data_IF_029429796072
#
_entry.id   IF_029429796072
#
_cell.length_a   1.000
_cell.length_b   1.000
_cell.length_c   1.000
_cell.angle_alpha   90.00
_cell.angle_beta   90.00
_cell.angle_gamma   90.00
#
_symmetry.space_group_name_H-M   'P 1'
#
loop_
_entity.id
_entity.type
_entity.pdbx_description
1 polymer ?
#
# COMPACT_ATOMS: atom_id res chain seq x y z
N UNK A 1 -19.62 -9.00 7.60
CA UNK A 1 -20.01 -7.69 8.55
C UNK A 1 -21.06 -7.30 7.99
N UNK A 2 -21.19 -7.45 6.19
CA UNK A 2 -22.96 -7.52 5.62
C UNK A 2 -23.02 -6.26 5.34
N UNK A 3 -21.33 -5.39 4.95
CA UNK A 3 -21.81 -3.62 4.65
C UNK A 3 -21.95 -3.53 2.80
N UNK A 4 -22.68 -3.00 2.11
CA UNK A 4 -23.03 -3.37 1.12
C UNK A 4 -22.37 -2.04 0.30
N UNK A 5 -20.79 -3.09 0.32
CA UNK A 5 -19.95 -2.63 -0.51
C UNK A 5 -19.89 -3.08 -2.02
N UNK A 6 -20.57 -2.16 -2.86
CA UNK A 6 -20.41 -2.47 -4.54
C UNK A 6 -19.02 -2.70 -5.23
N UNK A 7 -18.06 -2.11 -4.72
CA UNK A 7 -16.84 -1.96 -5.61
C UNK A 7 -15.76 -2.07 -4.83
N UNK A 8 -14.46 -2.91 -4.83
CA UNK A 8 -13.28 -2.65 -3.96
C UNK A 8 -11.95 -1.82 -4.88
N UNK A 9 -11.27 -0.93 -5.04
CA UNK A 9 -11.07 -0.06 -5.53
C UNK A 9 -9.15 -0.09 -5.02
N UNK A 10 -8.39 -0.95 -5.86
CA UNK A 10 -6.84 -1.06 -5.38
C UNK A 10 -6.59 0.25 -6.17
N UNK A 11 -5.43 1.27 -5.42
CA UNK A 11 -4.91 2.00 -5.91
C UNK A 11 -3.54 1.37 -5.98
N UNK A 12 -2.78 1.78 -6.63
CA UNK A 12 -1.09 1.40 -6.52
C UNK A 12 0.09 2.71 -6.95
N UNK A 13 1.20 2.77 -6.97
CA UNK A 13 1.87 3.72 -7.56
C UNK A 13 2.32 3.50 -8.55
N UNK A 14 3.28 3.90 -8.75
CA UNK A 14 4.31 3.09 -10.18
C UNK A 14 4.88 1.73 -10.35
N UNK A 15 4.69 1.18 -9.01
CA UNK A 15 4.88 -0.48 -8.32
C UNK A 15 3.57 -1.19 -8.79
N UNK A 16 3.09 -1.14 -9.87
CA UNK A 16 1.67 -1.59 -10.05
C UNK A 16 1.22 -2.58 -10.16
N UNK A 17 2.05 -3.84 -9.55
CA UNK A 17 2.09 -5.44 -9.68
C UNK A 17 0.54 -5.53 -9.34
N UNK A 18 -0.17 -5.22 -8.41
CA UNK A 18 -1.41 -5.60 -7.72
C UNK A 18 -2.75 -4.68 -9.10
N UNK A 19 -1.73 -3.95 -9.71
CA UNK A 19 -3.02 -3.19 -10.84
C UNK A 19 -3.19 -4.41 -11.71
N UNK A 20 -1.91 -4.89 -12.63
CA UNK A 20 -1.84 -5.74 -13.50
C UNK A 20 -2.68 -7.33 -13.00
N UNK A 21 -2.20 -7.25 -11.93
CA UNK A 21 -2.98 -8.67 -11.03
C UNK A 21 -4.55 -8.42 -11.29
N UNK A 22 -4.95 -7.53 -11.16
CA UNK A 22 -6.67 -7.19 -10.97
C UNK A 22 -7.16 -6.82 -12.57
N UNK A 23 -6.12 -6.25 -13.36
CA UNK A 23 -6.69 -5.79 -14.51
C UNK A 23 -6.00 -7.12 -15.66
N UNK A 24 -5.19 -8.28 -15.64
CA UNK A 24 -4.73 -9.23 -16.25
C UNK A 24 -5.18 -11.06 -16.25
N UNK A 25 -5.24 -10.78 -14.64
CA UNK A 25 -5.23 -11.86 -14.00
C UNK A 25 -3.51 -12.92 -13.75
N UNK A 26 -3.00 -12.19 -13.70
CA UNK A 26 -1.57 -12.46 -13.71
C UNK A 26 -0.16 -11.62 -12.43
N UNK A 27 -0.16 -12.65 -11.79
CA UNK A 27 0.60 -11.77 -10.24
C UNK A 27 1.89 -11.82 -10.91
N UNK A 28 2.92 -11.16 -10.83
CA UNK A 28 4.40 -10.99 -11.24
C UNK A 28 5.02 -10.04 -10.12
N UNK A 29 5.19 -10.40 -9.19
CA UNK A 29 5.96 -9.67 -8.37
C UNK A 29 7.68 -9.43 -8.95
N UNK A 30 7.76 -8.12 -8.69
CA UNK A 30 8.78 -7.64 -9.51
C UNK A 30 10.52 -8.20 -8.64
N UNK A 31 11.67 -7.74 -8.99
CA UNK A 31 13.11 -7.87 -8.11
C UNK A 31 12.74 -6.87 -6.87
N UNK A 32 13.64 -6.76 -6.27
CA UNK A 32 13.97 -5.72 -5.44
C UNK A 32 14.50 -4.28 -6.42
N UNK A 33 15.33 -5.00 -7.48
CA UNK A 33 16.16 -4.20 -8.50
C UNK A 33 15.14 -3.25 -9.19
N UNK A 34 14.05 -3.98 -9.74
CA UNK A 34 13.06 -3.70 -10.79
C UNK A 34 11.60 -2.73 -9.80
N UNK A 35 12.11 -2.38 -8.34
CA UNK A 35 11.02 -1.99 -7.61
C UNK A 35 11.28 -0.82 -7.73
N UNK A 36 10.77 0.60 -7.83
CA UNK A 36 11.15 1.93 -8.34
C UNK A 36 11.09 2.34 -6.82
N UNK A 37 11.91 3.14 -6.25
CA UNK A 37 11.70 4.25 -5.13
C UNK A 37 10.75 5.35 -5.44
N UNK A 38 9.42 5.66 -4.59
CA UNK A 38 8.86 6.41 -5.14
C UNK A 38 8.08 7.29 -3.98
N UNK A 39 7.80 8.03 -4.33
CA UNK A 39 6.93 9.58 -3.14
C UNK A 39 5.96 8.68 -2.40
N UNK A 40 5.38 7.70 -2.74
CA UNK A 40 4.13 6.71 -1.55
C UNK A 40 4.94 5.63 -1.12
N UNK A 41 6.13 5.44 -0.41
CA UNK A 41 7.60 4.85 -0.20
C UNK A 41 6.67 3.36 0.35
N UNK A 42 5.49 3.79 1.18
CA UNK A 42 4.59 2.32 1.93
C UNK A 42 4.23 1.27 0.77
N UNK A 43 4.07 1.76 -0.34
CA UNK A 43 3.29 0.86 -1.47
C UNK A 43 4.71 0.38 -2.37
N UNK A 44 5.99 0.71 -2.31
CA UNK A 44 7.11 0.06 -2.90
C UNK A 44 7.16 -1.15 -2.52
N UNK A 45 6.30 -2.12 -2.73
CA UNK A 45 6.42 -3.43 -2.35
C UNK A 45 6.24 -4.13 -3.22
N UNK A 46 7.03 -4.71 -4.06
CA UNK A 46 6.39 -5.86 -5.10
C UNK A 46 5.50 -7.18 -5.06
N UNK A 47 5.70 -7.98 -3.67
CA UNK A 47 5.21 -9.01 -2.93
C UNK A 47 4.28 -8.63 -1.96
N UNK A 48 3.04 -8.86 -2.65
CA UNK A 48 2.21 -8.05 -1.26
C UNK A 48 1.65 -9.03 -0.13
N UNK A 49 2.02 -9.00 0.30
CA UNK A 49 1.65 -10.18 1.89
C UNK A 49 0.09 -10.82 2.04
N UNK A 50 -0.84 -9.19 2.19
CA UNK A 50 -1.98 -9.23 1.88
C UNK A 50 -2.79 -10.28 0.71
N UNK A 51 -2.22 -10.48 -0.18
CA UNK A 51 -2.58 -10.98 -1.52
C UNK A 51 -2.71 -12.10 -1.66
N UNK A 52 -1.80 -12.76 -0.67
CA UNK A 52 -1.43 -14.21 -0.53
C UNK A 52 -2.85 -15.18 0.36
N UNK A 53 -3.62 -14.10 1.72
CA UNK A 53 -4.51 -14.66 2.16
C UNK A 53 -6.08 -14.97 1.38
N UNK A 54 -5.69 -13.12 0.38
CA UNK A 54 -7.13 -13.63 -0.35
C UNK A 54 -6.91 -14.82 -1.48
N UNK A 55 -5.84 -14.76 -1.80
CA UNK A 55 -5.82 -15.82 -3.23
C UNK A 55 -6.37 -17.44 -2.54
N UNK A 56 -5.47 -17.62 -1.31
CA UNK A 56 -5.92 -18.89 -0.56
C UNK A 56 -7.49 -18.80 -0.16
N UNK A 57 -8.03 -17.87 -0.07
CA UNK A 57 -9.21 -17.88 0.22
C UNK A 57 -10.42 -18.00 -1.10
N UNK A 58 -9.89 -17.43 -2.35
CA UNK A 58 -10.48 -17.64 -3.64
C UNK A 58 -10.57 -19.46 -4.15
N UNK A 59 -9.29 -19.83 -4.04
CA UNK A 59 -8.87 -21.21 -4.40
C UNK A 59 -9.49 -21.95 -3.51
N UNK A 60 -9.27 -22.10 -2.05
CA UNK A 60 -9.25 -23.18 -1.63
C UNK A 60 -8.07 -23.98 -0.84
N UNK A 61 -7.79 -24.64 0.28
CA UNK A 61 -6.37 -24.65 0.53
C UNK A 61 -5.23 -25.64 -0.90
N UNK A 62 -6.04 -26.73 -1.13
CA UNK A 62 -5.12 -27.79 -2.00
C UNK A 62 -5.29 -27.09 -3.30
N UNK A 63 -5.95 -25.87 -4.18
CA UNK A 63 -5.72 -25.49 -4.81
C UNK A 63 -4.55 -24.19 -4.91
N UNK A 64 -4.75 -23.97 -3.74
CA UNK A 64 -3.76 -22.31 -3.62
C UNK A 64 -1.92 -23.24 -3.17
N UNK A 65 -1.79 -24.47 -2.35
CA UNK A 65 -0.79 -24.68 -2.42
C UNK A 65 0.19 -24.85 -3.58
N UNK A 66 -0.71 -25.64 -4.18
CA UNK A 66 0.09 -25.94 -6.24
C UNK A 66 0.15 -24.23 -6.50
N UNK A 67 -0.81 -23.50 -6.93
CA UNK A 67 -0.50 -22.51 -7.53
C UNK A 67 0.09 -21.43 -7.16
N UNK A 68 1.01 -21.43 -5.78
CA UNK A 68 1.47 -20.77 -5.11
C UNK A 68 3.13 -21.36 -4.79
N UNK A 69 3.18 -22.79 -5.34
CA UNK A 69 4.64 -23.07 -5.57
C UNK A 69 5.04 -22.81 -6.64
N UNK A 70 4.24 -22.52 -7.60
CA UNK A 70 4.49 -22.26 -8.88
C UNK A 70 4.97 -20.81 -8.86
N UNK A 71 4.12 -20.06 -8.36
CA UNK A 71 4.90 -18.62 -8.14
C UNK A 71 6.37 -18.61 -7.69
N UNK A 72 6.22 -19.31 -7.08
CA UNK A 72 7.93 -19.82 -5.86
C UNK A 72 9.09 -19.85 -7.75
N UNK A 73 8.31 -21.05 -8.34
CA UNK A 73 9.51 -21.44 -9.10
C UNK A 73 9.23 -20.84 -10.24
N UNK A 74 8.41 -20.26 -10.77
CA UNK A 74 8.20 -19.49 -12.13
C UNK A 74 8.88 -17.99 -11.78
N UNK A 75 8.59 -17.30 -10.93
CA UNK A 75 8.22 -15.82 -10.21
C UNK A 75 6.54 -15.41 -10.97
N UNK A 76 5.95 -16.27 -11.38
CA UNK A 76 4.26 -15.95 -12.25
C UNK A 76 3.43 -16.65 -11.10
N UNK A 77 2.38 -16.13 -11.05
CA UNK A 77 0.71 -17.09 -10.26
C UNK A 77 -0.23 -16.31 -11.53
N UNK A 78 -0.35 -17.09 -13.09
CA UNK A 78 -1.41 -17.29 -13.69
C UNK A 78 -2.95 -17.58 -13.17
N UNK A 79 -3.86 -16.69 -12.95
CA UNK A 79 -4.75 -16.45 -12.48
C UNK A 79 -6.41 -16.61 -13.46
N UNK A 80 -6.34 -15.61 -15.19
CA UNK A 80 -6.81 -15.47 -15.86
C UNK A 80 -8.41 -16.31 -15.76
N UNK A 81 -8.29 -17.47 -15.60
CA UNK A 81 -9.43 -18.21 -15.60
C UNK A 81 -10.11 -17.73 -14.02
N UNK A 82 -9.79 -17.00 -12.97
CA UNK A 82 -10.62 -16.12 -12.06
C UNK A 82 -10.96 -15.16 -12.32
N UNK A 83 -10.36 -14.64 -13.27
CA UNK A 83 -10.49 -12.57 -13.49
C UNK A 83 -11.96 -13.00 -13.57
N UNK A 84 -12.74 -13.49 -14.03
CA UNK A 84 -14.58 -13.13 -13.80
C UNK A 84 -14.91 -12.86 -12.97
N UNK A 85 -14.73 -14.10 -11.94
CA UNK A 85 -14.90 -13.78 -10.32
C UNK A 85 -14.41 -12.74 -9.52
N UNK A 86 -12.95 -12.16 -9.79
CA UNK A 86 -12.27 -10.82 -9.02
C UNK A 86 -13.72 -9.81 -9.38
N UNK A 87 -13.86 -9.77 -10.83
CA UNK A 87 -14.44 -8.23 -11.18
C UNK A 87 -16.09 -8.56 -10.81
N UNK A 88 -16.65 -9.57 -11.20
CA UNK A 88 -18.06 -9.62 -10.92
C UNK A 88 -18.72 -9.99 -9.51
N UNK A 89 -18.05 -11.02 -8.56
CA UNK A 89 -18.25 -11.78 -7.65
C UNK A 89 -17.60 -10.77 -6.48
N UNK A 90 -16.69 -10.37 -6.81
CA UNK A 90 -16.08 -9.37 -5.78
C UNK A 90 -15.43 -8.06 -5.96
N UNK A 91 -16.03 -7.71 -7.54
CA UNK A 91 -16.47 -6.28 -7.34
C UNK A 91 -14.89 -5.47 -8.17
N UNK A 92 -13.57 -5.92 -7.96
CA UNK A 92 -12.26 -5.58 -7.90
C UNK A 92 -11.83 -4.90 -9.01
N UNK A 93 -11.59 -3.37 -9.10
CA UNK A 93 -10.80 -2.69 -9.88
C UNK A 93 -9.64 -2.42 -9.44
N UNK A 94 -9.04 -2.15 -10.42
CA UNK A 94 -7.32 -1.80 -10.25
C UNK A 94 -6.98 -0.26 -10.58
N UNK A 95 -6.15 0.63 -10.45
CA UNK A 95 -5.97 1.58 -10.99
C UNK A 95 -4.07 1.88 -10.84
N UNK A 96 -3.28 3.20 -11.64
CA UNK A 96 -2.68 3.30 -11.22
C UNK A 96 -2.04 4.50 -10.97
N UNK A 97 -1.24 5.40 -10.07
CA UNK A 97 -1.52 6.78 -10.32
C UNK A 97 0.41 6.75 -10.09
N UNK A 98 0.68 8.30 -10.84
CA UNK A 98 1.97 8.55 -10.69
C UNK A 98 2.31 9.49 -9.65
N UNK A 99 3.76 9.94 -9.85
CA UNK A 99 3.98 11.08 -8.77
C UNK A 99 3.27 12.35 -8.86
N UNK A 100 3.32 12.76 -10.27
CA UNK A 100 2.57 13.93 -10.69
C UNK A 100 1.04 14.01 -10.33
N UNK A 101 0.17 13.27 -10.45
CA UNK A 101 -0.94 12.59 -10.14
C UNK A 101 -1.00 12.43 -8.71
N UNK A 102 -0.09 12.08 -7.75
CA UNK A 102 -0.48 12.81 -6.60
C UNK A 102 0.11 14.03 -6.01
N UNK A 103 1.07 14.54 -6.67
CA UNK A 103 1.09 16.12 -6.07
C UNK A 103 -0.09 17.05 -6.63
N UNK A 104 -0.71 16.40 -7.49
CA UNK A 104 -2.04 17.22 -8.37
C UNK A 104 -3.14 16.62 -7.02
N UNK A 105 -3.11 15.49 -6.95
CA UNK A 105 -4.74 15.24 -6.11
C UNK A 105 -3.93 15.98 -4.49
N UNK A 106 -2.72 15.99 -4.16
CA UNK A 106 -2.76 16.95 -2.47
C UNK A 106 -2.99 18.46 -2.84
N UNK A 107 -2.51 19.29 -3.74
CA UNK A 107 -3.04 20.64 -3.89
C UNK A 107 -4.66 20.76 -4.19
N UNK A 108 -5.23 19.46 -4.88
CA UNK A 108 -7.25 19.63 -5.09
C UNK A 108 -7.89 19.53 -4.07
N UNK A 109 -7.55 18.42 -3.13
CA UNK A 109 -7.73 18.34 -1.93
C UNK A 109 -7.87 19.49 -0.86
N UNK A 110 -6.33 20.15 -1.20
CA UNK A 110 -6.23 20.87 0.32
C UNK A 110 -6.90 22.72 -0.39
N UNK A 111 -7.36 22.45 -1.61
CA UNK A 111 -7.77 23.73 -2.11
C UNK A 111 -9.35 23.21 -1.64
N UNK A 112 -10.03 22.15 -1.97
CA UNK A 112 -11.35 22.59 -1.97
C UNK A 112 -11.64 22.06 -0.70
N UNK A 113 -11.14 21.38 0.05
CA UNK A 113 -11.42 20.84 1.73
C UNK A 113 -10.81 21.35 2.92
N UNK A 114 -9.54 22.48 2.50
CA UNK A 114 -8.46 22.66 3.65
C UNK A 114 -8.50 21.22 3.89
N UNK A 115 -8.47 19.61 3.82
CA UNK A 115 -7.94 19.14 4.36
C UNK A 115 -6.60 18.74 3.21
N UNK A 116 -5.21 17.81 4.12
CA UNK A 116 -4.43 17.82 3.71
C UNK A 116 -3.84 16.34 3.99
N UNK A 117 -3.88 15.60 3.07
CA UNK A 117 -3.75 14.33 2.71
C UNK A 117 -2.28 13.91 2.48
N UNK A 118 -1.72 12.67 2.61
CA UNK A 118 -0.73 12.20 2.69
C UNK A 118 -0.74 11.24 0.95
N UNK A 119 0.71 10.95 0.41
CA UNK A 119 1.26 10.43 -0.51
C UNK A 119 0.23 9.37 -1.44
N UNK A 120 -0.10 8.39 -0.17
CA UNK A 120 -0.99 6.59 -0.17
C UNK A 120 -1.93 7.14 -0.25
N UNK A 121 -2.60 8.33 0.23
CA UNK A 121 -4.13 8.85 0.00
C UNK A 121 -4.01 9.48 -1.30
N UNK A 122 -3.51 10.18 -1.26
CA UNK A 122 -3.50 10.47 -2.79
C UNK A 122 -3.41 9.96 -4.16
N UNK A 123 -2.85 8.26 -3.98
CA UNK A 123 -2.91 7.60 -4.82
C UNK A 123 -4.26 7.16 -4.99
N UNK A 124 -4.87 6.95 -3.91
CA UNK A 124 -6.50 6.81 -3.67
C UNK A 124 -7.42 7.50 -4.14
N UNK A 125 -7.08 8.85 -3.82
CA UNK A 125 -7.93 9.81 -4.46
C UNK A 125 -7.67 9.87 -6.06
N UNK A 126 -6.49 10.14 -6.56
CA UNK A 126 -6.61 9.61 -7.97
C UNK A 126 -7.09 8.47 -9.07
N UNK A 127 -6.91 7.55 -8.62
CA UNK A 127 -7.58 6.29 -8.63
C UNK A 127 -9.33 6.36 -8.70
N UNK A 128 -9.59 6.83 -7.71
CA UNK A 128 -10.98 7.05 -7.40
C UNK A 128 -11.50 8.12 -8.13
N UNK A 129 -11.54 8.91 -8.11
CA UNK A 129 -11.46 9.93 -9.20
C UNK A 129 -11.93 9.62 -10.67
N UNK A 130 -11.39 8.77 -11.25
CA UNK A 130 -11.47 8.17 -12.59
C UNK A 130 -12.36 7.06 -12.36
N UNK A 131 -12.81 6.61 -11.92
CA UNK A 131 -14.15 5.59 -11.63
C UNK A 131 -15.16 5.65 -10.87
N UNK A 132 -14.93 6.25 -9.98
CA UNK A 132 -16.08 7.26 -9.32
C UNK A 132 -17.59 7.14 -9.91
N UNK A 133 -18.58 6.75 -9.60
CA UNK A 133 -19.97 6.78 -10.25
C UNK A 133 -20.92 7.46 -9.68
N UNK A 134 -21.58 8.30 -10.41
CA UNK A 134 -22.88 9.45 -9.96
C UNK A 134 -23.35 8.91 -9.17
N UNK A 135 -23.90 9.19 -7.94
CA UNK A 135 -24.83 8.85 -6.78
C UNK A 135 -24.09 7.35 -6.10
N UNK A 136 -23.21 6.89 -5.97
CA UNK A 136 -22.55 6.13 -5.47
C UNK A 136 -21.63 6.85 -4.25
N UNK A 137 -21.79 6.69 -2.85
CA UNK A 137 -20.51 7.29 -2.33
C UNK A 137 -19.12 6.62 -2.29
N UNK A 138 -18.44 6.65 -2.69
CA UNK A 138 -16.91 7.02 -2.45
C UNK A 138 -15.72 6.86 -1.42
N UNK A 139 -15.36 5.60 -0.58
CA UNK A 139 -14.77 5.94 0.41
C UNK A 139 -13.15 5.99 0.32
N UNK A 140 -12.39 6.71 0.02
CA UNK A 140 -11.05 6.38 0.06
C UNK A 140 -10.23 6.39 2.13
N UNK A 141 -9.68 5.39 2.11
CA UNK A 141 -8.86 4.98 3.04
C UNK A 141 -7.84 5.83 3.24
N UNK A 142 -7.80 6.85 4.22
CA UNK A 142 -6.45 7.44 4.81
C UNK A 142 -5.61 6.62 5.43
N UNK A 143 -4.72 6.37 4.90
CA UNK A 143 -3.36 5.17 5.27
C UNK A 143 -2.06 5.99 6.49
N UNK A 144 -1.85 7.46 6.09
CA UNK A 144 -0.66 7.68 7.33
C UNK A 144 -0.94 9.58 7.47
N UNK A 145 -0.24 10.02 8.09
CA UNK A 145 -0.23 11.73 8.33
C UNK A 145 0.05 12.39 7.24
N UNK A 146 0.09 13.28 6.82
CA UNK A 146 0.65 14.73 5.33
C UNK A 146 2.45 14.37 6.45
N UNK A 147 2.21 14.90 7.37
CA UNK A 147 3.29 15.14 8.48
C UNK A 147 4.56 14.00 8.36
N UNK A 148 4.10 12.84 7.84
CA UNK A 148 5.25 12.18 7.74
C UNK A 148 5.77 11.63 6.39
N UNK A 149 5.10 12.59 5.34
CA UNK A 149 5.98 12.99 4.17
C UNK A 149 6.34 14.30 3.73
N UNK A 150 7.12 15.17 4.45
CA UNK A 150 7.27 16.58 4.31
C UNK A 150 7.87 17.18 3.08
N UNK A 151 8.47 16.29 2.50
CA UNK A 151 9.28 16.20 1.11
C UNK A 151 8.28 16.66 -0.13
N UNK A 152 7.52 15.28 0.02
CA UNK A 152 6.58 15.06 -1.08
C UNK A 152 5.28 16.68 -1.06
N UNK A 153 5.01 16.64 0.58
CA UNK A 153 4.00 17.65 0.33
C UNK A 153 4.68 19.31 0.12
N UNK A 154 5.62 19.74 0.58
CA UNK A 154 6.55 20.68 0.04
C UNK A 154 6.40 20.59 -1.26
N UNK A 155 6.95 19.81 -1.82
CA UNK A 155 6.83 19.84 -3.67
C UNK A 155 5.60 20.10 -4.17
N UNK A 156 4.27 19.86 -3.75
CA UNK A 156 2.80 20.12 -3.96
C UNK A 156 2.24 21.43 -3.70
N UNK A 157 2.81 22.04 -2.19
CA UNK A 157 1.97 23.11 -1.59
C UNK A 157 3.20 23.90 -1.72
N UNK A 158 4.30 24.15 -2.14
CA UNK A 158 5.74 25.08 -1.97
C UNK A 158 5.78 25.08 -0.40
N UNK A 159 5.20 24.33 0.39
CA UNK A 159 5.85 25.26 2.02
C UNK A 159 5.37 23.51 2.92
N UNK A 160 5.91 23.43 3.75
CA UNK A 160 6.42 22.03 4.71
C UNK A 160 4.41 22.35 5.24
N UNK A 161 4.36 21.09 5.71
CA UNK A 161 3.01 20.09 6.46
C UNK A 161 3.42 20.77 8.01
N UNK A 162 2.32 21.39 8.94
CA UNK A 162 3.01 21.26 10.00
C UNK A 162 2.87 20.14 10.86
N UNK A 163 4.08 20.06 11.36
CA UNK A 163 4.38 19.13 12.23
C UNK A 163 3.44 18.95 13.43
N UNK A 164 2.74 18.19 13.59
CA UNK A 164 2.15 17.63 15.25
C UNK A 164 2.83 17.82 16.69
N UNK A 165 2.57 18.82 17.49
CA UNK A 165 3.65 19.15 18.59
C UNK A 165 4.03 17.83 19.27
N UNK A 166 3.23 16.74 19.17
CA UNK A 166 3.49 15.14 20.08
C UNK A 166 5.03 14.18 18.71
N UNK A 167 4.57 14.77 17.31
CA UNK A 167 6.05 14.12 16.30
C UNK A 167 7.16 15.53 16.77
N UNK A 168 6.92 16.86 17.27
CA UNK A 168 7.89 17.71 17.35
C UNK A 168 8.72 16.94 18.66
N UNK A 169 8.22 16.98 19.88
CA UNK A 169 8.46 16.51 20.66
C UNK A 169 9.08 15.01 20.52
N UNK A 170 9.19 14.24 19.55
CA UNK A 170 8.85 12.98 19.61
C UNK A 170 10.87 12.88 19.01
N UNK A 171 10.66 13.85 17.57
CA UNK A 171 12.17 13.88 16.98
C UNK A 171 13.20 15.10 17.62
N UNK A 172 12.79 15.10 18.83
CA UNK A 172 13.45 16.29 19.63
C UNK A 172 14.11 15.31 20.44
N UNK A 173 13.10 14.15 20.86
CA UNK A 173 14.42 13.16 22.08
C UNK A 173 15.28 12.31 21.44
N UNK A 174 16.68 11.53 21.97
CA UNK A 174 17.61 11.02 21.68
C UNK A 174 17.12 9.83 20.89
N UNK A 175 17.70 9.22 20.16
CA UNK A 175 17.34 7.64 19.59
C UNK A 175 18.07 6.94 20.93
N UNK A 176 17.40 5.70 21.05
CA UNK A 176 17.57 4.48 21.68
C UNK A 176 18.19 3.31 20.22
N UNK A 177 18.84 3.38 20.13
CA UNK A 177 19.41 2.33 18.74
C UNK A 177 19.86 1.27 19.34
N UNK A 178 20.35 0.46 18.97
CA UNK A 178 21.29 -0.90 19.63
C UNK A 178 21.17 -1.64 18.14
N UNK A 179 22.49 -1.88 17.59
CA UNK A 179 23.20 -2.70 16.53
C UNK A 179 23.40 -4.02 16.82
N UNK A 180 22.84 -4.87 16.73
CA UNK A 180 23.11 -6.54 16.63
C UNK A 180 23.41 -7.00 15.42
N UNK A 181 24.20 -8.44 15.38
CA UNK A 181 24.10 -9.22 14.18
C UNK A 181 22.85 -9.69 13.90
N UNK A 182 22.78 -9.99 12.20
CA UNK A 182 21.38 -10.29 11.79
C UNK A 182 21.38 -11.91 11.93
N UNK A 183 21.35 -12.64 13.35
CA UNK A 183 20.93 -13.27 13.82
C UNK A 183 19.95 -13.85 14.69
N UNK A 184 19.68 -14.73 15.00
CA UNK A 184 18.41 -15.26 16.07
C UNK A 184 19.15 -15.01 17.65
N UNK A 185 20.62 -15.76 17.82
CA UNK A 185 20.36 -15.94 18.98
C UNK A 185 21.25 -14.32 19.55
N UNK A 186 21.44 -13.63 19.03
CA UNK A 186 21.70 -11.73 19.53
C UNK A 186 20.47 -11.39 19.64
N UNK A 187 19.42 -11.43 19.11
CA UNK A 187 18.23 -10.84 19.32
C UNK A 187 17.78 -11.87 20.70
N UNK A 188 17.55 -13.01 20.74
CA UNK A 188 17.03 -13.99 21.78
C UNK A 188 17.42 -13.21 23.10
N UNK A 189 19.04 -13.19 23.43
CA UNK A 189 19.77 -12.86 24.20
C UNK A 189 19.39 -11.12 25.20
N UNK A 190 18.99 -10.08 23.68
CA UNK A 190 18.44 -8.86 24.09
C UNK A 190 17.44 -8.63 24.27
N UNK A 191 16.40 -9.49 23.73
CA UNK A 191 14.81 -9.97 24.50
C UNK A 191 14.68 -10.35 25.64
N UNK A 192 15.92 -11.42 26.41
CA UNK A 192 15.85 -12.10 27.42
C UNK A 192 16.30 -10.80 28.41
N UNK A 193 17.49 -10.34 27.99
CA UNK A 193 18.01 -9.19 29.09
C UNK A 193 17.39 -7.70 29.14
N UNK A 194 16.48 -7.34 28.52
CA UNK A 194 15.69 -5.98 28.14
C UNK A 194 14.25 -6.55 28.90
N UNK A 195 13.48 -7.75 28.17
CA UNK A 195 12.26 -8.14 29.18
C UNK A 195 11.83 -8.20 30.29
N UNK A 196 13.07 -8.85 30.86
CA UNK A 196 13.37 -9.16 32.36
C UNK A 196 13.45 -8.16 33.85
N UNK A 197 14.00 -7.05 32.93
CA UNK A 197 14.60 -5.93 33.88
C UNK A 197 13.42 -4.55 33.97
N UNK A 198 12.34 -4.91 33.84
CA UNK A 198 11.03 -4.18 33.85
C UNK A 198 10.13 -5.01 35.00
#
# INVERSE_FOLDING_TARGET
>A
MGVPIRRLMLATNENNVLEEFFTTGIYRPRSAEDTLATSSPSMDISKASNLERFIWALLGPEVFVQRWAELETTGTLDLRDQLPRLREEFGFMAGTSTHADRLEAIRSVKERSGRLIDPHTADGVTVSLRVMEPGFPTLVMETAKAAKFPQTVSEALGSEPDTPDVVADLLARPQKVETIDNQEAPLRVLIEERALNR
#
